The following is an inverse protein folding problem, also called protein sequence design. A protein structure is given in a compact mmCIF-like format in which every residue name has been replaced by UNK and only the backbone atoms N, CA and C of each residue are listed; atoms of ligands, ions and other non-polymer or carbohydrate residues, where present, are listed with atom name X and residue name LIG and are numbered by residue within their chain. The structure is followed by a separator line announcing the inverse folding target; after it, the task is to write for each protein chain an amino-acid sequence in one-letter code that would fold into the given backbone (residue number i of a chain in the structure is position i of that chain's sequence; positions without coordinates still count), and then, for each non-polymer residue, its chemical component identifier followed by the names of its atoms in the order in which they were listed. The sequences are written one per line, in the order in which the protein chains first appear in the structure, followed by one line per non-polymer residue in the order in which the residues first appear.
data_IF_405120536650
#
_entry.id   IF_405120536650
#
_cell.length_a   1.000
_cell.length_b   1.000
_cell.length_c   1.000
_cell.angle_alpha   90.00
_cell.angle_beta   90.00
_cell.angle_gamma   90.00
#
_symmetry.space_group_name_H-M   'P 1'
#
loop_
_entity.id
_entity.type
_entity.pdbx_description
1 polymer ?
#
# COMPACT_ATOMS: atom_id res chain seq x y z
N UNK A 1 15.11 33.84 45.36
CA UNK A 1 16.22 34.04 46.23
C UNK A 1 16.57 31.91 46.31
N UNK A 2 17.42 31.41 45.99
CA UNK A 2 18.66 30.83 47.05
C UNK A 2 19.60 29.97 45.94
N UNK A 3 20.08 29.66 46.31
CA UNK A 3 21.71 29.65 45.64
C UNK A 3 21.98 27.95 45.69
N UNK A 4 22.80 27.36 45.26
CA UNK A 4 23.98 26.67 45.21
C UNK A 4 23.25 25.16 45.10
N UNK A 5 24.12 24.37 43.98
CA UNK A 5 26.00 24.25 44.01
C UNK A 5 26.51 23.10 42.84
N UNK A 6 27.35 23.95 41.80
CA UNK A 6 28.87 23.15 41.34
C UNK A 6 28.47 20.76 40.94
N UNK A 7 29.10 21.47 39.94
CA UNK A 7 29.42 19.78 39.42
C UNK A 7 30.76 19.28 40.32
N UNK A 8 30.49 18.00 39.40
CA UNK A 8 31.81 17.64 38.66
C UNK A 8 31.76 16.49 37.38
N UNK A 9 32.52 16.80 36.33
CA UNK A 9 33.75 16.42 35.80
C UNK A 9 34.48 15.18 36.06
N UNK A 10 33.83 13.97 35.08
CA UNK A 10 35.55 13.43 34.85
C UNK A 10 35.49 13.39 33.11
N UNK A 11 36.93 13.46 32.54
CA UNK A 11 37.62 13.30 31.39
C UNK A 11 37.71 11.69 32.09
N UNK A 12 37.88 10.91 30.60
CA UNK A 12 38.02 10.03 30.70
C UNK A 12 39.54 10.05 29.38
N UNK A 13 40.69 10.19 29.76
CA UNK A 13 41.83 10.19 28.86
C UNK A 13 41.87 8.47 28.09
N UNK A 14 42.24 8.38 27.20
CA UNK A 14 43.09 7.44 26.71
C UNK A 14 44.15 7.19 26.59
N UNK A 15 45.23 6.38 26.85
CA UNK A 15 47.03 6.61 26.62
C UNK A 15 47.54 6.04 25.21
N UNK A 16 48.09 7.15 24.67
CA UNK A 16 48.93 6.91 23.69
C UNK A 16 50.17 5.92 23.88
N UNK A 17 50.06 4.85 24.09
CA UNK A 17 50.95 4.02 23.72
C UNK A 17 51.91 3.77 21.97
N UNK A 18 53.11 3.98 22.24
CA UNK A 18 54.10 4.56 21.22
C UNK A 18 54.73 3.14 20.40
N UNK A 19 55.58 3.44 19.25
CA UNK A 19 56.33 2.50 18.40
C UNK A 19 57.03 1.10 18.49
N UNK A 20 56.87 0.21 18.16
CA UNK A 20 58.58 -0.05 17.72
C UNK A 20 58.80 -0.71 16.25
N UNK A 21 59.64 -0.50 15.49
CA UNK A 21 59.81 -1.14 14.29
C UNK A 21 60.67 -2.37 14.25
N UNK A 22 60.28 -3.25 13.59
CA UNK A 22 60.79 -4.28 13.18
C UNK A 22 60.80 -4.99 11.85
N UNK A 23 62.22 -5.35 11.29
CA UNK A 23 62.18 -5.24 9.95
C UNK A 23 61.81 -6.85 9.29
N UNK A 24 61.70 -6.87 8.15
CA UNK A 24 61.78 -7.73 7.40
C UNK A 24 61.53 -9.76 7.65
N UNK A 25 61.17 -10.07 5.85
CA UNK A 25 61.33 -11.09 5.45
C UNK A 25 60.08 -12.08 6.23
N UNK A 26 58.88 -13.31 5.33
CA UNK A 26 59.02 -13.45 4.24
C UNK A 26 57.10 -13.59 3.66
N UNK A 27 57.10 -13.03 2.41
CA UNK A 27 55.46 -13.49 2.25
C UNK A 27 56.11 -14.24 1.04
N UNK A 28 55.17 -15.64 1.75
CA UNK A 28 55.00 -16.45 0.64
C UNK A 28 53.93 -16.17 0.27
N UNK A 29 53.21 -16.68 -1.16
CA UNK A 29 52.44 -16.21 -1.92
C UNK A 29 51.30 -17.18 -1.75
N UNK A 30 50.63 -16.72 -0.71
CA UNK A 30 48.98 -17.15 -0.26
C UNK A 30 48.51 -17.74 -1.93
N UNK A 31 48.66 -19.20 -1.56
CA UNK A 31 47.77 -19.92 -2.91
C UNK A 31 46.45 -18.85 -3.47
N UNK A 32 46.28 -18.42 -4.52
CA UNK A 32 44.67 -18.36 -4.47
C UNK A 32 43.74 -19.41 -4.71
N UNK A 33 43.33 -19.41 -3.28
CA UNK A 33 41.57 -19.92 -3.56
C UNK A 33 41.14 -18.56 -4.33
N UNK A 34 40.85 -19.61 -5.85
CA UNK A 34 39.81 -19.12 -6.60
C UNK A 34 38.59 -18.63 -5.76
N UNK A 35 38.02 -17.66 -5.31
CA UNK A 35 36.67 -17.07 -5.30
C UNK A 35 35.92 -17.26 -6.22
N UNK A 36 35.47 -18.59 -6.13
CA UNK A 36 34.49 -19.04 -6.73
C UNK A 36 33.64 -17.96 -7.06
N UNK A 37 32.91 -17.57 -7.89
CA UNK A 37 32.26 -16.44 -8.48
C UNK A 37 30.77 -16.41 -7.38
N UNK A 38 30.80 -14.86 -7.23
CA UNK A 38 29.50 -15.18 -6.69
C UNK A 38 28.01 -15.61 -7.38
N UNK A 39 27.82 -16.62 -6.75
CA UNK A 39 26.17 -17.27 -7.49
C UNK A 39 25.34 -16.06 -7.63
N UNK A 40 25.37 -15.57 -8.21
CA UNK A 40 23.84 -14.44 -8.49
C UNK A 40 23.14 -15.59 -7.88
N UNK A 41 22.25 -15.53 -6.54
CA UNK A 41 21.01 -15.89 -6.43
C UNK A 41 19.98 -15.36 -7.36
N UNK A 42 19.28 -16.15 -7.85
CA UNK A 42 18.00 -15.81 -9.11
C UNK A 42 17.47 -15.67 -8.06
N UNK A 43 16.92 -14.13 -8.45
CA UNK A 43 16.08 -13.70 -7.42
C UNK A 43 14.18 -14.08 -8.07
N UNK A 44 13.28 -14.81 -6.62
CA UNK A 44 12.61 -15.54 -7.54
C UNK A 44 11.45 -14.25 -7.53
N UNK A 45 10.83 -15.03 -8.72
CA UNK A 45 10.09 -13.90 -9.59
C UNK A 45 9.00 -13.94 -9.86
N UNK A 46 7.89 -15.28 -9.07
CA UNK A 46 6.87 -15.42 -8.45
C UNK A 46 6.42 -14.55 -7.40
N UNK A 47 5.42 -13.84 -7.45
CA UNK A 47 4.83 -13.50 -6.46
C UNK A 47 4.04 -14.15 -5.44
N UNK A 48 3.67 -15.43 -6.01
CA UNK A 48 3.24 -16.68 -5.32
C UNK A 48 4.37 -17.49 -4.27
N UNK A 49 5.24 -17.05 -4.40
CA UNK A 49 6.45 -17.47 -3.30
C UNK A 49 6.34 -16.98 -1.95
N UNK A 50 6.38 -17.83 -1.03
CA UNK A 50 6.36 -17.40 0.73
C UNK A 50 7.22 -16.16 0.61
N UNK A 51 8.76 -16.51 0.22
CA UNK A 51 9.81 -15.86 0.20
C UNK A 51 9.97 -14.59 -0.87
N UNK A 52 8.93 -14.16 -1.87
CA UNK A 52 9.25 -13.13 -2.81
C UNK A 52 9.62 -12.08 -1.91
N UNK A 53 8.67 -11.23 -1.19
CA UNK A 53 8.82 -10.42 -0.23
C UNK A 53 10.37 -10.27 0.35
N UNK A 54 10.75 -11.44 1.07
CA UNK A 54 11.86 -11.28 1.62
C UNK A 54 13.04 -11.32 0.95
N UNK A 55 13.26 -11.90 -0.42
CA UNK A 55 14.23 -11.89 -1.40
C UNK A 55 14.08 -10.61 -1.76
N UNK A 56 13.38 -9.85 -2.54
CA UNK A 56 13.32 -8.42 -2.68
C UNK A 56 13.29 -7.20 -1.14
N UNK A 57 14.04 -8.18 -0.38
CA UNK A 57 14.30 -7.17 0.54
C UNK A 57 12.69 -6.64 1.41
N UNK A 58 11.93 -7.13 1.70
CA UNK A 58 10.79 -6.36 2.50
C UNK A 58 10.52 -7.79 3.46
N UNK A 59 10.24 -6.96 4.55
CA UNK A 59 9.38 -8.09 5.70
C UNK A 59 8.18 -7.10 6.18
N UNK A 60 7.21 -8.38 6.66
CA UNK A 60 6.26 -7.97 7.48
C UNK A 60 6.02 -8.44 8.85
N UNK A 61 5.63 -7.28 9.56
CA UNK A 61 5.03 -6.91 10.87
C UNK A 61 3.57 -6.54 11.00
N UNK A 62 2.86 -7.78 11.50
CA UNK A 62 1.51 -7.65 12.31
C UNK A 62 1.53 -7.25 13.57
N UNK A 63 0.63 -5.79 13.27
CA UNK A 63 0.36 -4.78 14.61
C UNK A 63 -0.62 -5.27 15.12
N UNK A 64 -1.35 -6.38 15.44
CA UNK A 64 -2.60 -6.21 15.38
C UNK A 64 -3.91 -5.82 14.90
N UNK A 65 -4.91 -6.35 14.84
CA UNK A 65 -6.41 -6.04 14.26
C UNK A 65 -5.93 -5.89 12.84
N UNK A 66 -5.73 -6.64 12.03
CA UNK A 66 -5.33 -7.12 10.29
C UNK A 66 -4.60 -5.48 9.64
N UNK A 67 -3.69 -5.17 11.02
CA UNK A 67 -2.83 -4.03 10.43
C UNK A 67 -1.84 -4.46 10.09
N UNK A 68 -0.97 -4.47 9.22
CA UNK A 68 0.71 -4.69 8.67
C UNK A 68 1.11 -4.09 8.11
N UNK A 69 2.61 -4.16 8.83
CA UNK A 69 3.59 -2.90 8.35
C UNK A 69 4.79 -3.98 7.58
N UNK A 70 4.76 -2.91 6.22
CA UNK A 70 5.88 -3.66 5.35
C UNK A 70 6.91 -2.86 5.33
N UNK A 71 8.13 -3.17 5.58
CA UNK A 71 9.13 -2.64 5.86
C UNK A 71 10.45 -2.76 4.60
N UNK A 72 10.86 -1.82 3.82
CA UNK A 72 12.18 -2.68 3.17
C UNK A 72 13.20 -2.52 4.17
N UNK A 73 14.11 -3.73 3.58
CA UNK A 73 15.62 -3.66 4.70
C UNK A 73 16.19 -2.45 4.81
N UNK A 74 16.73 -2.40 5.64
CA UNK A 74 17.73 -1.29 6.56
C UNK A 74 19.04 -1.12 5.89
N UNK A 75 19.45 -1.89 4.93
CA UNK A 75 20.62 -1.91 3.97
C UNK A 75 20.23 -0.82 3.06
N UNK A 76 19.13 -0.74 2.68
CA UNK A 76 18.44 0.23 1.19
C UNK A 76 17.95 1.65 1.90
N UNK A 77 17.87 1.52 3.30
CA UNK A 77 17.03 2.66 3.77
C UNK A 77 15.69 1.90 4.57
N UNK A 78 16.12 2.39 5.41
CA UNK A 78 15.25 2.25 6.93
C UNK A 78 13.95 3.26 6.83
N UNK A 79 12.84 2.65 6.04
CA UNK A 79 11.73 3.28 6.29
C UNK A 79 10.43 2.48 6.35
N UNK A 80 9.19 2.63 6.88
CA UNK A 80 7.84 1.84 6.58
C UNK A 80 7.48 1.83 5.00
N UNK A 81 7.67 0.97 4.17
CA UNK A 81 7.79 1.13 3.06
C UNK A 81 5.75 1.35 2.51
N UNK A 82 5.01 0.88 3.22
CA UNK A 82 3.89 0.36 3.57
C UNK A 82 2.97 -0.11 4.36
N UNK A 83 1.67 0.56 4.74
CA UNK A 83 0.60 -0.04 5.77
C UNK A 83 -0.36 -0.70 5.04
N UNK A 84 -0.60 -1.86 5.75
CA UNK A 84 -1.78 -2.54 5.14
C UNK A 84 -2.76 -2.96 5.84
N UNK A 85 -4.30 -2.52 6.13
CA UNK A 85 -5.13 -2.82 6.77
C UNK A 85 -6.42 -3.22 5.99
N UNK A 86 -6.26 -4.96 6.58
CA UNK A 86 -7.52 -6.04 6.44
C UNK A 86 -8.52 -5.80 6.66
N UNK A 87 -10.00 -5.31 6.25
CA UNK A 87 -11.25 -5.61 6.53
C UNK A 87 -11.80 -7.12 6.17
N UNK A 88 -12.29 -7.61 6.48
CA UNK A 88 -12.63 -8.96 5.71
C UNK A 88 -13.83 -9.23 5.95
N UNK A 89 -14.52 -8.47 6.74
CA UNK A 89 -16.06 -8.29 6.73
C UNK A 89 -16.34 -8.06 5.68
N UNK A 90 -16.00 -6.30 5.55
CA UNK A 90 -16.06 -5.39 4.33
C UNK A 90 -15.50 -5.84 2.89
N UNK A 91 -15.04 -7.24 2.84
CA UNK A 91 -13.93 -7.36 2.43
C UNK A 91 -13.02 -6.32 1.60
N UNK A 92 -12.35 -5.40 2.29
CA UNK A 92 -11.47 -4.16 1.74
C UNK A 92 -10.57 -3.96 2.07
N UNK A 93 -9.24 -3.95 1.22
CA UNK A 93 -7.84 -3.51 1.97
C UNK A 93 -7.85 -2.06 1.81
N UNK A 94 -7.46 -1.44 3.05
CA UNK A 94 -6.73 -0.24 3.02
C UNK A 94 -4.90 0.65 2.50
N UNK A 95 -4.71 0.79 1.78
CA UNK A 95 -3.42 1.01 1.92
C UNK A 95 -2.74 2.68 1.90
N UNK A 96 -2.08 2.59 3.36
CA UNK A 96 -1.43 3.84 4.20
C UNK A 96 -0.64 3.79 3.84
N UNK A 97 -0.33 5.28 3.61
CA UNK A 97 1.11 5.75 3.95
C UNK A 97 2.21 5.09 2.58
N UNK A 98 1.71 5.22 1.80
CA UNK A 98 2.81 5.08 0.39
C UNK A 98 3.51 6.08 0.33
N UNK A 99 4.53 6.13 0.56
CA UNK A 99 5.86 7.21 0.48
C UNK A 99 6.76 6.13 -0.72
N UNK A 100 6.04 6.75 -1.84
CA UNK A 100 7.06 6.28 -3.30
C UNK A 100 7.89 6.38 -3.32
N UNK A 101 8.56 8.09 -2.31
CA UNK A 101 9.80 8.61 -2.66
C UNK A 101 10.83 7.82 -2.00
N UNK A 102 10.84 6.81 -1.62
CA UNK A 102 12.03 6.22 -0.06
C UNK A 102 12.72 4.91 -0.93
N UNK A 103 12.47 4.57 -2.21
CA UNK A 103 13.21 3.76 -2.65
C UNK A 103 12.32 2.60 -3.85
N UNK A 104 11.71 3.17 -4.83
CA UNK A 104 10.65 2.30 -5.11
C UNK A 104 11.23 3.17 -6.78
N UNK A 105 12.32 3.45 -7.07
CA UNK A 105 12.92 3.55 -8.55
C UNK A 105 14.12 3.04 -8.72
N UNK A 106 14.18 1.89 -8.80
CA UNK A 106 15.05 0.79 -9.40
C UNK A 106 14.01 -0.39 -9.95
N UNK A 107 14.20 -0.42 -11.35
CA UNK A 107 13.52 -1.61 -11.73
C UNK A 107 13.43 -2.57 -11.19
N UNK A 108 14.20 -3.12 -10.39
CA UNK A 108 14.01 -4.52 -9.64
C UNK A 108 13.24 -4.72 -8.56
N UNK A 109 13.11 -3.61 -8.24
CA UNK A 109 12.09 -3.14 -6.84
C UNK A 109 10.67 -3.55 -7.16
N UNK A 110 10.02 -4.51 -6.44
CA UNK A 110 8.18 -4.68 -6.45
C UNK A 110 7.69 -3.69 -6.53
N UNK A 111 6.79 -3.50 -7.36
CA UNK A 111 5.44 -2.69 -7.33
C UNK A 111 4.52 -2.84 -6.48
N UNK A 112 4.26 -2.04 -6.16
CA UNK A 112 2.76 -1.85 -4.65
C UNK A 112 1.95 -2.99 -5.41
N UNK A 113 1.60 -3.33 -6.81
CA UNK A 113 0.33 -4.22 -6.49
C UNK A 113 1.19 -5.61 -6.48
N UNK A 114 2.57 -5.92 -7.03
CA UNK A 114 3.13 -6.86 -6.43
C UNK A 114 3.76 -7.19 -5.02
N UNK A 115 3.69 -6.14 -4.21
CA UNK A 115 3.75 -6.02 -2.74
C UNK A 115 2.72 -6.50 -2.43
N UNK A 116 1.68 -6.24 -2.60
CA UNK A 116 0.13 -6.45 -2.12
C UNK A 116 -0.16 -8.51 -2.69
N UNK A 117 -0.05 -8.83 -3.73
CA UNK A 117 -0.39 -9.92 -3.96
C UNK A 117 0.23 -11.14 -3.39
N UNK A 118 1.90 -10.57 -3.16
CA UNK A 118 3.01 -11.00 -2.54
C UNK A 118 2.77 -11.46 -0.76
N UNK A 119 1.75 -10.56 -0.40
CA UNK A 119 1.56 -10.54 1.37
C UNK A 119 0.53 -10.95 1.09
N UNK A 120 -0.73 -10.85 -0.05
CA UNK A 120 -2.38 -11.75 0.40
C UNK A 120 -1.65 -13.32 0.81
N UNK A 121 -0.68 -13.54 -0.63
CA UNK A 121 -0.54 -14.72 -0.50
C UNK A 121 0.58 -15.87 0.74
N UNK A 122 1.23 -14.72 1.75
CA UNK A 122 1.76 -15.07 2.56
C UNK A 122 1.54 -15.12 3.55
N UNK A 123 0.27 -14.10 3.95
CA UNK A 123 -0.24 -14.27 5.06
C UNK A 123 -1.91 -14.86 4.52
N UNK A 124 -1.61 -16.34 3.71
CA UNK A 124 -2.97 -16.81 3.47
C UNK A 124 -4.38 -15.79 3.26
N UNK A 125 -4.87 -14.78 2.62
CA UNK A 125 -5.13 -13.86 2.45
C UNK A 125 -6.35 -13.67 1.24
N UNK A 126 -7.12 -13.89 1.60
CA UNK A 126 -8.53 -14.48 -0.17
C UNK A 126 -8.56 -12.89 -0.42
N UNK A 127 -7.43 -11.90 -0.75
CA UNK A 127 -7.34 -10.72 -1.20
C UNK A 127 -8.44 -10.78 -2.59
N UNK A 128 -7.80 -11.83 -3.42
CA UNK A 128 -8.79 -12.05 -4.95
C UNK A 128 -10.36 -11.81 -4.74
N UNK A 129 -11.05 -11.62 -3.76
CA UNK A 129 -12.42 -11.60 -2.82
C UNK A 129 -12.80 -10.02 -2.21
N UNK A 130 -11.48 -9.59 -2.37
CA UNK A 130 -11.88 -7.95 -1.87
C UNK A 130 -13.06 -7.35 -2.82
N UNK A 131 -14.22 -6.34 -1.97
CA UNK A 131 -14.66 -5.78 -3.15
C UNK A 131 -14.19 -4.39 -3.06
N UNK A 132 -12.95 -4.20 -2.27
CA UNK A 132 -12.65 -2.59 -2.58
C UNK A 132 -11.19 -2.01 -2.27
N UNK A 133 -10.77 -1.27 -2.73
CA UNK A 133 -8.99 -1.06 -2.32
C UNK A 133 -9.61 0.07 -2.35
N UNK A 134 -8.85 1.01 -0.76
CA UNK A 134 -8.70 2.31 -0.53
C UNK A 134 -7.45 2.69 -0.54
N UNK A 135 -7.28 3.57 -1.01
CA UNK A 135 -5.33 4.22 -1.55
C UNK A 135 -5.53 5.72 -1.10
N UNK A 136 -4.62 5.98 -0.05
CA UNK A 136 -4.65 7.98 -0.20
C UNK A 136 -3.87 8.25 -0.93
N UNK A 137 -4.52 9.39 -1.01
CA UNK A 137 -3.80 10.41 -2.23
C UNK A 137 -2.87 11.41 -1.49
N UNK A 138 -2.02 11.29 -2.00
CA UNK A 138 -0.38 11.96 -1.73
C UNK A 138 0.03 13.00 -3.08
N UNK A 139 0.05 12.60 -3.69
CA UNK A 139 0.70 14.19 -5.14
C UNK A 139 -0.30 15.03 -5.14
N UNK A 140 0.15 15.91 -5.57
CA UNK A 140 -0.59 17.49 -5.53
C UNK A 140 -1.29 17.55 -6.76
N UNK A 141 -1.14 16.62 -8.05
CA UNK A 141 -1.82 16.73 -9.07
C UNK A 141 -3.05 16.19 -9.09
N UNK A 142 -3.53 14.81 -8.27
CA UNK A 142 -4.75 14.29 -7.94
C UNK A 142 -5.45 15.41 -6.99
N UNK A 143 -4.56 15.92 -5.99
CA UNK A 143 -5.47 16.39 -5.01
C UNK A 143 -6.05 17.91 -5.47
N UNK A 144 -4.97 18.17 -6.89
CA UNK A 144 -6.46 19.76 -7.65
C UNK A 144 -7.33 19.14 -8.51
N UNK A 145 -6.76 18.02 -9.19
CA UNK A 145 -8.03 17.36 -9.80
C UNK A 145 -9.32 17.04 -9.09
N UNK A 146 -8.83 16.69 -7.55
CA UNK A 146 -10.66 16.39 -6.73
C UNK A 146 -11.26 17.82 -6.10
N UNK A 147 -10.09 19.03 -5.83
CA UNK A 147 -10.52 20.10 -5.64
C UNK A 147 -11.25 21.06 -7.06
N UNK A 148 -10.66 20.26 -8.38
CA UNK A 148 -11.11 21.11 -9.54
C UNK A 148 -12.67 20.19 -9.63
N UNK A 149 -13.00 19.01 -9.60
CA UNK A 149 -14.03 18.10 -9.58
C UNK A 149 -15.34 18.91 -8.32
N UNK A 150 -14.58 19.08 -7.22
CA UNK A 150 -15.55 19.49 -6.38
C UNK A 150 -16.19 20.90 -6.92
N UNK A 151 -15.00 22.15 -7.26
CA UNK A 151 -15.96 23.15 -7.76
C UNK A 151 -16.50 23.09 -8.74
N UNK A 152 -15.98 22.43 -9.63
CA UNK A 152 -17.12 22.33 -11.13
C UNK A 152 -18.41 21.71 -10.61
N UNK A 153 -18.51 20.64 -9.46
CA UNK A 153 -19.92 20.13 -9.27
C UNK A 153 -20.90 20.64 -7.71
N UNK A 154 -20.12 21.72 -7.41
CA UNK A 154 -20.47 22.41 -6.17
C UNK A 154 -20.43 21.39 -5.21
N UNK A 155 -19.61 20.57 -5.00
CA UNK A 155 -19.31 20.26 -4.00
C UNK A 155 -18.53 20.70 -2.58
N UNK A 156 -18.65 20.82 -1.34
CA UNK A 156 -18.52 20.56 -0.28
C UNK A 156 -17.00 20.17 -0.45
N UNK A 157 -15.83 21.14 0.23
CA UNK A 157 -14.31 20.74 0.77
C UNK A 157 -14.60 19.03 1.47
N UNK A 158 -15.20 18.84 2.30
CA UNK A 158 -15.31 17.77 2.61
C UNK A 158 -15.96 16.83 2.39
N UNK A 159 -17.03 17.12 1.29
CA UNK A 159 -17.93 16.50 0.56
C UNK A 159 -17.51 15.10 -0.15
N UNK A 160 -17.89 13.88 0.00
CA UNK A 160 -17.34 12.67 -0.78
C UNK A 160 -18.10 12.68 -1.64
N UNK A 161 -17.89 12.12 -3.29
CA UNK A 161 -18.11 12.13 -4.42
C UNK A 161 -18.10 10.44 -4.70
N UNK A 162 -18.78 10.44 -5.99
CA UNK A 162 -18.80 8.90 -6.48
C UNK A 162 -18.61 9.07 -7.53
N UNK A 163 -18.02 8.68 -8.55
CA UNK A 163 -17.80 8.30 -10.03
C UNK A 163 -17.97 7.00 -10.35
N UNK A 164 -19.39 6.41 -11.61
CA UNK A 164 -19.46 5.33 -12.00
C UNK A 164 -18.44 5.21 -13.36
N UNK A 165 -18.07 3.99 -13.47
CA UNK A 165 -17.48 3.98 -15.22
C UNK A 165 -17.84 4.52 -16.09
N UNK A 166 -18.88 5.18 -16.29
CA UNK A 166 -19.74 5.75 -17.45
C UNK A 166 -19.69 7.15 -17.46
N UNK A 167 -19.31 7.93 -16.35
CA UNK A 167 -19.54 9.04 -15.68
C UNK A 167 -18.41 10.35 -16.05
N UNK A 168 -18.81 11.40 -16.23
CA UNK A 168 -17.08 12.05 -17.02
C UNK A 168 -15.95 12.65 -16.25
N UNK A 169 -16.11 12.12 -14.49
CA UNK A 169 -15.18 12.07 -13.37
C UNK A 169 -14.11 10.89 -13.70
N UNK A 170 -14.66 9.82 -14.25
CA UNK A 170 -14.06 8.17 -14.54
C UNK A 170 -12.77 8.68 -15.37
N UNK A 171 -12.88 9.77 -16.15
CA UNK A 171 -11.64 10.49 -17.36
C UNK A 171 -10.55 10.90 -16.62
N UNK A 172 -11.42 11.47 -15.47
CA UNK A 172 -9.96 12.55 -14.90
C UNK A 172 -8.96 11.32 -14.18
N UNK A 173 -10.11 10.28 -13.21
CA UNK A 173 -9.20 9.62 -11.79
C UNK A 173 -9.21 8.33 -12.07
N UNK A 174 -9.48 7.61 -13.80
CA UNK A 174 -9.11 6.41 -14.09
C UNK A 174 -7.37 6.48 -14.76
N UNK A 175 -6.80 7.60 -14.93
CA UNK A 175 -5.54 7.53 -15.54
C UNK A 175 -4.94 7.67 -14.19
N UNK A 176 -4.76 7.83 -12.97
CA UNK A 176 -3.83 8.15 -12.03
C UNK A 176 -3.26 6.92 -11.51
N UNK A 177 -2.38 7.31 -10.44
CA UNK A 177 -1.66 6.53 -10.23
C UNK A 177 -2.33 5.08 -8.94
N UNK A 178 -3.18 5.81 -8.22
CA UNK A 178 -4.04 5.27 -6.77
C UNK A 178 -4.72 4.22 -8.08
N UNK A 179 -5.53 5.19 -9.13
CA UNK A 179 -6.36 4.21 -9.82
C UNK A 179 -5.73 3.00 -10.03
N UNK A 180 -4.51 2.73 -11.15
CA UNK A 180 -4.00 1.76 -11.30
C UNK A 180 -3.10 1.19 -10.37
N UNK A 181 -2.94 1.87 -9.08
CA UNK A 181 -2.39 0.50 -8.29
C UNK A 181 -3.21 -0.13 -7.85
N UNK A 182 -4.33 0.60 -7.38
CA UNK A 182 -5.62 -0.23 -6.88
C UNK A 182 -6.48 -1.88 -7.70
N UNK A 183 -6.32 -1.24 -9.44
CA UNK A 183 -6.51 -1.89 -10.38
C UNK A 183 -5.10 -3.01 -10.88
N UNK A 184 -4.54 -2.95 -10.27
CA UNK A 184 -3.44 -3.97 -10.34
C UNK A 184 -3.21 -4.82 -9.18
N UNK A 185 -3.79 -4.39 -8.38
CA UNK A 185 -3.82 -5.80 -6.85
C UNK A 185 -4.74 -6.50 -6.92
N UNK A 186 -5.71 -6.22 -7.70
CA UNK A 186 -6.83 -7.11 -8.28
C UNK A 186 -6.93 -7.07 -9.86
N UNK A 187 -6.61 -7.79 -10.62
CA UNK A 187 -6.18 -7.63 -11.95
C UNK A 187 -7.08 -8.65 -12.99
N UNK A 188 -7.83 -9.12 -12.25
CA UNK A 188 -8.81 -10.52 -12.55
C UNK A 188 -10.15 -9.64 -12.60
N UNK A 189 -10.42 -8.72 -12.07
CA UNK A 189 -11.46 -7.75 -11.35
C UNK A 189 -11.80 -6.71 -12.10
N UNK A 190 -13.23 -6.49 -12.57
CA UNK A 190 -12.86 -4.80 -13.18
C UNK A 190 -13.60 -4.26 -12.27
N UNK A 191 -12.84 -2.70 -12.12
CA UNK A 191 -13.37 -1.74 -11.59
C UNK A 191 -14.74 -1.15 -11.67
N UNK A 192 -15.47 -0.70 -11.08
CA UNK A 192 -17.13 -0.24 -11.65
C UNK A 192 -17.11 1.03 -10.93
N UNK A 193 -16.68 1.36 -9.96
CA UNK A 193 -17.00 2.78 -8.72
C UNK A 193 -15.46 3.69 -7.99
N UNK A 194 -15.56 4.52 -8.42
CA UNK A 194 -14.40 5.41 -7.90
C UNK A 194 -15.35 6.00 -6.90
N UNK A 195 -14.80 6.38 -5.35
CA UNK A 195 -15.30 6.87 -4.47
C UNK A 195 -14.12 7.86 -3.90
N UNK A 196 -14.34 8.75 -3.44
CA UNK A 196 -13.13 10.16 -3.17
C UNK A 196 -13.89 10.49 -2.15
N UNK A 197 -13.27 10.69 -0.92
CA UNK A 197 -13.96 10.98 0.23
C UNK A 197 -12.39 11.97 1.16
N UNK A 198 -12.81 12.51 2.13
CA UNK A 198 -11.66 12.93 3.58
C UNK A 198 -11.83 11.41 4.30
N UNK A 199 -11.17 11.01 4.91
CA UNK A 199 -11.24 10.45 6.03
C UNK A 199 -10.14 10.91 7.73
N UNK A 200 -10.98 11.25 8.12
CA UNK A 200 -10.14 11.25 9.75
C UNK A 200 -9.83 10.23 10.47
N UNK A 201 -7.96 10.16 10.90
CA UNK A 201 -7.31 9.17 11.53
C UNK A 201 -6.83 9.33 12.54
N UNK A 202 -6.83 8.76 13.23
CA UNK A 202 -5.78 9.02 14.69
C UNK A 202 -4.67 9.00 14.35
N UNK A 203 -3.96 10.08 14.96
CA UNK A 203 -2.36 10.04 14.55
C UNK A 203 -1.51 9.40 15.43
N UNK A 204 -0.27 8.85 14.73
CA UNK A 204 0.22 8.05 15.38
C UNK A 204 1.65 8.89 16.43
N UNK A 205 1.45 9.92 16.07
CA UNK A 205 2.16 11.16 16.91
C UNK A 205 0.96 11.70 17.80
N UNK A 206 2.13 11.52 18.89
CA UNK A 206 0.70 12.55 20.62
C UNK A 206 1.09 13.67 20.48
N UNK A 207 1.90 14.37 19.39
CA UNK A 207 1.38 15.35 18.58
C UNK A 207 -0.10 16.42 17.95
N UNK A 208 -0.40 15.07 17.15
CA UNK A 208 -1.28 15.88 16.97
C UNK A 208 -2.55 14.98 17.15
N UNK A 209 -3.67 15.52 17.22
CA UNK A 209 -4.92 14.63 17.67
C UNK A 209 -5.30 13.58 16.55
N UNK A 210 -5.00 13.96 15.14
CA UNK A 210 -5.75 13.43 14.05
C UNK A 210 -4.60 13.86 12.61
N UNK A 211 -4.70 12.70 11.60
CA UNK A 211 -4.28 12.75 10.42
C UNK A 211 -6.02 12.93 9.92
N UNK A 212 -6.35 14.10 8.40
CA UNK A 212 -7.02 14.39 7.37
C UNK A 212 -6.34 13.98 6.56
N UNK A 213 -6.64 12.72 5.73
CA UNK A 213 -6.43 12.17 4.45
C UNK A 213 -7.79 12.11 3.38
N UNK A 214 -6.99 12.56 2.40
CA UNK A 214 -8.06 12.30 1.22
C UNK A 214 -7.63 10.76 0.09
N UNK A 215 -8.44 10.26 0.39
CA UNK A 215 -8.40 8.64 -0.38
C UNK A 215 -9.54 8.52 -1.52
N UNK A 216 -8.81 7.45 -2.38
CA UNK A 216 -9.34 7.10 -3.27
C UNK A 216 -9.91 5.29 -3.17
N UNK A 217 -11.10 5.48 -3.27
CA UNK A 217 -11.85 4.21 -2.75
C UNK A 217 -11.97 3.55 -4.24
N UNK A 218 -11.57 2.43 -5.05
CA UNK A 218 -12.14 1.96 -6.17
C UNK A 218 -12.34 0.30 -5.70
N UNK A 219 -13.88 0.25 -6.08
CA UNK A 219 -14.83 -0.66 -6.23
C UNK A 219 -14.66 -1.44 -7.31
N UNK A 220 -14.90 -2.62 -7.21
CA UNK A 220 -14.78 -3.83 -7.94
C UNK A 220 -15.89 -4.28 -8.10
N UNK A 221 -16.53 -5.34 -9.53
CA UNK A 221 -17.38 -6.24 -9.71
C UNK A 221 -17.11 -7.26 -9.14
N UNK A 222 -18.23 -7.91 -8.40
CA UNK A 222 -18.00 -9.23 -7.87
C UNK A 222 -19.12 -10.36 -9.14
N UNK A 223 -18.10 -11.05 -9.02
CA UNK A 223 -18.07 -12.14 -10.49
C UNK A 223 -19.19 -12.86 -9.71
N UNK A 224 -20.24 -12.85 -10.68
CA UNK A 224 -21.39 -13.70 -10.23
C UNK A 224 -22.98 -12.90 -9.85
N UNK A 225 -22.89 -12.17 -9.50
CA UNK A 225 -24.01 -10.79 -9.81
C UNK A 225 -24.28 -10.62 -11.04
N UNK A 226 -25.23 -10.94 -11.90
CA UNK A 226 -25.89 -10.46 -12.91
C UNK A 226 -26.57 -9.34 -12.65
N UNK A 227 -26.69 -8.60 -13.30
CA UNK A 227 -27.26 -7.26 -13.24
C UNK A 227 -28.94 -7.39 -13.71
N UNK A 228 -29.79 -8.65 -12.79
CA UNK A 228 -30.84 -8.63 -12.75
C UNK A 228 -32.10 -7.36 -13.34
N UNK A 229 -31.69 -6.73 -13.96
CA UNK A 229 -32.48 -5.30 -14.83
C UNK A 229 -33.07 -6.63 -16.24
N UNK A 230 -33.32 -7.47 -15.83
CA UNK A 230 -34.71 -8.17 -16.78
C UNK A 230 -35.90 -7.65 -16.78
N UNK A 231 -35.88 -6.41 -17.49
CA UNK A 231 -37.49 -5.55 -17.43
C UNK A 231 -38.64 -6.82 -17.42
N UNK A 232 -39.57 -7.35 -16.68
CA UNK A 232 -40.25 -7.75 -16.57
C UNK A 232 -41.53 -7.24 -17.41
N UNK A 233 -41.45 -7.41 -19.06
CA UNK A 233 -42.22 -7.25 -20.00
C UNK A 233 -43.96 -7.26 -19.29
N UNK A 234 -44.59 -5.76 -19.06
CA UNK A 234 -45.59 -5.63 -18.42
C UNK A 234 -46.98 -6.16 -19.32
N UNK A 235 -46.66 -7.46 -20.45
CA UNK A 235 -47.63 -8.25 -20.70
C UNK A 235 -48.20 -9.73 -19.74
N UNK A 236 -47.02 -10.25 -19.04
CA UNK A 236 -47.07 -11.37 -18.03
C UNK A 236 -47.70 -11.02 -16.89
N UNK A 237 -47.69 -9.70 -16.46
CA UNK A 237 -48.87 -9.23 -15.46
C UNK A 237 -50.72 -9.23 -15.63
N UNK A 238 -50.87 -9.02 -16.87
CA UNK A 238 -52.05 -8.69 -17.00
C UNK A 238 -52.77 -10.33 -17.20
N UNK A 239 -52.05 -11.24 -17.69
CA UNK A 239 -52.76 -12.72 -17.89
C UNK A 239 -52.79 -13.49 -16.58
N UNK A 240 -52.21 -13.06 -15.43
CA UNK A 240 -52.21 -13.74 -13.92
C UNK A 240 -54.03 -13.09 -13.49
N UNK A 241 -53.91 -11.54 -13.77
CA UNK A 241 -55.39 -11.06 -13.01
C UNK A 241 -56.75 -11.60 -13.70
N UNK A 242 -56.46 -11.66 -14.85
CA UNK A 242 -57.91 -12.44 -15.85
C UNK A 242 -58.14 -14.21 -15.19
N UNK A 243 -57.21 -14.64 -14.59
CA UNK A 243 -57.56 -16.38 -14.21
C UNK A 243 -58.12 -15.81 -12.98
N UNK A 244 -58.00 -15.06 -11.97
CA UNK A 244 -58.27 -15.04 -10.39
C UNK A 244 -59.87 -14.63 -10.45
N UNK A 245 -60.57 -13.98 -11.56
CA UNK A 245 -61.88 -13.18 -11.44
C UNK A 245 -63.25 -13.73 -11.80
N UNK A 246 -62.98 -15.78 -12.01
CA UNK A 246 -63.92 -16.65 -12.66
C UNK A 246 -64.42 -17.43 -11.50
N UNK A 247 -65.15 -17.02 -10.30
CA UNK A 247 -65.60 -17.81 -9.32
C UNK A 247 -67.11 -16.98 -9.29
#
# INVERSE_FOLDING_TARGET
MRFYSLLPLSSLFLPFGSCRPGTSQDVQPIQAFGFGSAQGTATISDVSDPQYLKDHGYFTWDMQDMTYWIFSDPLVGSGVALKITIDMERKSATILDNSPDQGLLDQENPRLPQIFQAFCYKENIPCKEMKSIVIDISDSFTHRDVENYRQGNDLGPEQEFEIAANQPGWEVFSPTAYYKHATGMLPSVKAEKIVIKQERRDSESARYAAVIAEVMIVSFKQPGLKDEDTVVSPTDAHAAELSARTI
#
